data_IF_861236575285
#
_entry.id   IF_861236575285
#
_cell.length_a   1.000
_cell.length_b   1.000
_cell.length_c   1.000
_cell.angle_alpha   90.00
_cell.angle_beta   90.00
_cell.angle_gamma   90.00
#
_symmetry.space_group_name_H-M   'P 1'
#
loop_
_entity.id
_entity.type
_entity.pdbx_description
1 polymer ?
#
# COMPACT_ATOMS: atom_id res chain seq x y z
N UNK A 1 12.17 10.14 4.59
CA UNK A 1 12.27 10.20 6.21
C UNK A 1 12.69 8.51 6.73
N UNK A 2 13.61 8.31 7.86
CA UNK A 2 13.48 7.33 8.41
C UNK A 2 12.95 6.42 9.31
N UNK A 3 12.02 5.40 8.65
CA UNK A 3 11.03 4.73 9.63
C UNK A 3 11.82 4.66 11.22
N UNK A 4 11.04 5.23 12.33
CA UNK A 4 11.15 5.03 13.94
C UNK A 4 10.83 3.64 13.99
N UNK A 5 11.81 2.73 14.22
CA UNK A 5 11.89 1.35 14.39
C UNK A 5 11.45 1.06 15.82
N UNK A 6 11.23 2.16 16.74
CA UNK A 6 10.72 1.37 18.20
C UNK A 6 9.10 1.92 17.77
N UNK A 7 8.69 2.93 17.38
CA UNK A 7 7.12 2.98 16.82
C UNK A 7 6.54 1.77 16.57
N UNK A 8 7.21 1.69 15.31
CA UNK A 8 6.74 0.48 14.24
C UNK A 8 7.99 -1.01 13.84
N UNK A 9 7.50 -1.31 15.41
CA UNK A 9 8.72 -2.81 15.05
C UNK A 9 8.24 -3.90 14.46
N UNK A 10 6.83 -3.52 13.68
CA UNK A 10 6.03 -4.93 12.80
C UNK A 10 6.34 -4.67 11.44
N UNK A 11 6.49 -3.66 11.45
CA UNK A 11 6.07 -2.85 10.19
C UNK A 11 7.36 -2.67 8.94
N UNK A 12 8.16 -2.55 9.80
CA UNK A 12 9.43 -2.53 9.56
C UNK A 12 10.17 -3.77 8.82
N UNK A 13 9.27 -5.05 9.55
CA UNK A 13 9.56 -6.38 8.61
C UNK A 13 8.60 -6.59 7.66
N UNK A 14 7.97 -6.02 7.22
CA UNK A 14 7.37 -6.01 5.85
C UNK A 14 7.11 -4.87 4.85
N UNK A 15 8.82 -4.54 4.36
CA UNK A 15 9.00 -3.75 3.42
C UNK A 15 8.17 -3.92 2.16
N UNK A 16 7.95 -5.45 1.87
CA UNK A 16 7.17 -5.78 0.47
C UNK A 16 6.75 -7.14 1.13
N UNK A 17 5.91 -7.24 -0.15
CA UNK A 17 4.62 -9.01 -0.24
C UNK A 17 5.59 -10.10 0.56
N UNK A 18 7.13 -10.21 0.07
CA UNK A 18 7.68 -11.34 0.77
C UNK A 18 7.94 -11.77 1.57
N UNK A 19 8.76 -10.39 2.25
CA UNK A 19 8.84 -10.70 3.45
C UNK A 19 7.55 -10.63 4.77
N UNK A 20 6.40 -9.91 3.98
CA UNK A 20 5.24 -10.13 4.66
C UNK A 20 4.46 -11.24 4.98
N UNK A 21 4.73 -12.24 3.87
CA UNK A 21 4.04 -13.44 4.26
C UNK A 21 5.02 -14.23 5.02
N UNK A 22 6.36 -14.37 5.49
CA UNK A 22 7.06 -14.73 6.25
C UNK A 22 6.93 -14.29 8.16
N UNK A 23 5.84 -13.36 8.10
CA UNK A 23 5.16 -13.07 9.54
C UNK A 23 4.32 -14.34 9.88
N UNK A 24 4.72 -14.54 11.08
CA UNK A 24 3.52 -14.85 11.95
C UNK A 24 2.26 -14.85 11.72
N UNK A 25 0.88 -15.37 11.43
CA UNK A 25 -0.73 -15.07 11.29
C UNK A 25 -0.96 -13.88 12.39
N UNK A 26 -0.32 -14.35 13.66
CA UNK A 26 -0.88 -13.83 15.07
C UNK A 26 -0.31 -12.46 15.29
N UNK A 27 0.84 -12.15 14.16
CA UNK A 27 1.45 -10.74 14.42
C UNK A 27 0.36 -9.73 13.12
N UNK A 28 -0.39 -10.25 12.27
CA UNK A 28 -0.70 -9.30 11.24
C UNK A 28 -1.89 -8.31 11.83
N UNK A 29 -2.17 -8.68 13.05
CA UNK A 29 -2.89 -7.73 13.31
C UNK A 29 -2.41 -6.30 14.27
N UNK A 30 -1.28 -6.44 14.83
CA UNK A 30 0.13 -5.65 15.07
C UNK A 30 0.47 -5.00 13.66
N UNK A 31 0.70 -5.55 12.52
CA UNK A 31 0.92 -4.80 11.58
C UNK A 31 -0.17 -3.87 10.85
N UNK A 32 -1.59 -4.23 10.73
CA UNK A 32 -2.02 -3.36 10.25
C UNK A 32 -2.41 -2.41 11.37
N UNK A 33 -2.33 -2.20 12.91
CA UNK A 33 -2.41 -1.14 13.68
C UNK A 33 -0.99 -0.25 13.25
N UNK A 34 0.10 -0.90 12.99
CA UNK A 34 1.18 0.08 13.10
C UNK A 34 0.85 0.59 11.55
N UNK A 35 0.97 0.02 10.62
CA UNK A 35 0.53 0.17 9.37
C UNK A 35 -0.34 1.25 9.11
N UNK A 36 -1.65 1.65 10.09
CA UNK A 36 -2.72 2.60 10.18
C UNK A 36 -2.22 3.81 10.55
N UNK A 37 -1.38 3.83 11.86
CA UNK A 37 -0.70 4.75 12.17
C UNK A 37 0.14 5.65 11.75
N UNK A 38 1.01 4.45 10.60
CA UNK A 38 2.08 4.76 9.95
C UNK A 38 1.81 5.87 8.67
N UNK A 39 0.11 5.32 8.13
CA UNK A 39 -0.49 6.14 7.25
C UNK A 39 -0.82 7.40 7.82
N UNK A 40 -1.16 7.37 9.14
CA UNK A 40 -1.72 8.64 9.92
C UNK A 40 -0.68 9.76 9.61
N UNK A 41 0.50 9.08 10.21
CA UNK A 41 1.62 10.22 11.19
C UNK A 41 2.60 10.70 9.33
N UNK A 42 2.10 9.75 8.29
CA UNK A 42 3.01 10.63 6.92
C UNK A 42 2.20 11.34 6.11
N UNK A 43 0.53 10.94 6.15
CA UNK A 43 -0.10 11.24 5.50
C UNK A 43 -0.98 12.76 5.96
N UNK A 44 -1.09 12.42 6.98
CA UNK A 44 -1.90 13.90 7.38
C UNK A 44 -2.00 14.97 7.06
N UNK A 45 -0.35 15.32 7.06
CA UNK A 45 0.06 16.94 6.59
C UNK A 45 -0.03 16.96 4.89
N UNK A 46 -0.10 15.86 4.21
CA UNK A 46 -0.67 16.48 2.82
C UNK A 46 -2.07 16.25 2.97
N UNK A 47 -2.52 16.83 1.61
CA UNK A 47 -4.26 17.10 1.15
C UNK A 47 -4.64 15.86 0.45
N UNK A 48 -4.27 14.64 0.47
CA UNK A 48 -4.35 13.35 0.08
C UNK A 48 -5.81 12.40 0.97
N UNK A 49 -5.80 11.51 -0.26
CA UNK A 49 -7.28 10.53 0.57
C UNK A 49 -6.99 9.47 1.12
N UNK A 50 -5.89 9.46 2.05
CA UNK A 50 -5.45 9.22 3.58
C UNK A 50 -6.38 8.20 3.88
N UNK A 51 -8.02 9.06 4.35
CA UNK A 51 -9.08 8.54 5.04
C UNK A 51 -9.86 7.00 4.12
N UNK A 52 -9.44 7.20 2.73
CA UNK A 52 -9.83 5.87 1.96
C UNK A 52 -9.13 4.86 2.19
N UNK A 53 -7.93 4.88 2.40
CA UNK A 53 -6.74 4.06 2.93
C UNK A 53 -6.81 3.63 4.22
N UNK A 54 -7.46 4.43 5.20
CA UNK A 54 -7.39 3.74 6.88
C UNK A 54 -8.86 2.40 6.06
N UNK A 55 -9.83 2.73 5.42
CA UNK A 55 -10.32 1.56 5.20
C UNK A 55 -10.17 -0.22 4.47
N UNK A 56 -8.73 0.33 4.19
CA UNK A 56 -8.40 -1.34 3.35
C UNK A 56 -7.29 -1.51 3.78
N UNK A 57 -6.59 -0.55 5.25
CA UNK A 57 -5.19 -1.36 5.38
C UNK A 57 -5.92 -3.10 5.78
N UNK A 58 -6.13 -3.32 6.58
CA UNK A 58 -6.64 -5.21 7.27
C UNK A 58 -7.03 -5.93 5.65
N UNK A 59 -7.63 -5.19 4.59
CA UNK A 59 -7.52 -6.11 3.32
C UNK A 59 -6.08 -6.02 2.62
N UNK A 60 -6.05 -4.94 2.62
CA UNK A 60 -4.37 -4.72 1.53
C UNK A 60 -3.70 -5.82 2.67
N UNK A 61 -3.72 -5.91 3.51
CA UNK A 61 -2.65 -7.12 4.23
C UNK A 61 -2.69 -8.64 4.17
N UNK A 62 -4.30 -8.58 4.57
CA UNK A 62 -4.74 -9.87 3.61
C UNK A 62 -4.26 -10.60 2.24
N UNK A 63 -4.71 -9.12 1.58
CA UNK A 63 -4.27 -9.37 0.13
C UNK A 63 -3.14 -9.92 -0.19
N UNK A 64 -2.29 -9.13 0.16
CA UNK A 64 -0.54 -9.60 0.27
C UNK A 64 -0.14 -10.72 0.65
N UNK A 65 -0.74 -11.08 1.91
CA UNK A 65 -0.28 -12.09 2.79
C UNK A 65 -0.90 -13.75 1.84
N UNK A 66 -1.66 -13.49 1.12
CA UNK A 66 -2.47 -14.98 0.46
C UNK A 66 -2.15 -14.72 -0.74
N UNK A 67 -2.00 -13.85 -1.38
CA UNK A 67 -1.71 -13.95 -2.84
C UNK A 67 -0.09 -13.57 -3.08
N UNK A 68 0.07 -14.23 -3.97
CA UNK A 68 2.16 -14.42 -4.52
C UNK A 68 1.98 -13.06 -5.64
N UNK A 69 1.76 -12.15 -5.39
CA UNK A 69 1.92 -10.88 -5.86
C UNK A 69 3.60 -10.23 -6.07
N UNK A 70 3.99 -10.14 -6.77
CA UNK A 70 3.45 -9.46 -8.17
C UNK A 70 3.03 -10.56 -9.13
N UNK A 71 3.47 -11.91 -9.21
CA UNK A 71 2.88 -12.81 -10.08
C UNK A 71 1.22 -12.99 -9.85
N UNK A 72 0.56 -13.32 -8.75
CA UNK A 72 -0.88 -12.60 -9.22
C UNK A 72 -1.01 -11.02 -9.02
N UNK A 73 -2.33 -10.63 -9.48
CA UNK A 73 -2.05 -9.64 -9.59
C UNK A 73 -3.84 -9.20 -8.92
N UNK A 74 -2.96 -7.65 -8.68
CA UNK A 74 -4.10 -7.41 -7.28
C UNK A 74 -4.26 -5.71 -8.22
N UNK A 75 -5.44 -5.36 -8.46
CA UNK A 75 -6.15 -4.54 -8.84
C UNK A 75 -7.11 -3.54 -8.35
N UNK A 76 -6.61 -2.40 -8.19
CA UNK A 76 -7.71 -1.70 -6.92
C UNK A 76 -7.86 -0.30 -8.28
N UNK A 77 -9.57 -0.64 -8.31
CA UNK A 77 -9.82 0.56 -8.92
C UNK A 77 -10.00 1.82 -8.32
N UNK A 78 -10.01 3.01 -9.25
CA UNK A 78 -9.90 4.31 -8.72
C UNK A 78 -8.41 4.52 -8.38
N UNK A 79 -7.72 3.57 -7.19
CA UNK A 79 -6.64 3.86 -6.91
C UNK A 79 -6.68 4.79 -5.82
N UNK A 80 -7.26 5.52 -4.84
CA UNK A 80 -6.85 6.54 -4.17
C UNK A 80 -6.99 5.84 -3.00
N UNK A 81 -7.58 4.73 -2.57
CA UNK A 81 -7.16 3.89 -1.64
C UNK A 81 -6.41 2.89 -1.05
N UNK A 82 -5.12 3.06 -2.32
CA UNK A 82 -4.33 2.17 -2.63
C UNK A 82 -2.86 2.57 -1.62
N UNK A 83 -3.16 3.66 -0.77
CA UNK A 83 -1.91 4.11 0.31
C UNK A 83 -1.41 2.82 0.86
N UNK A 84 -2.31 1.98 1.69
CA UNK A 84 -1.68 0.73 1.81
C UNK A 84 -0.86 -0.39 1.23
N UNK A 85 -1.07 -0.17 0.05
CA UNK A 85 -0.04 -0.94 -0.59
C UNK A 85 0.70 -0.78 -1.27
N UNK A 86 1.04 0.73 -1.82
CA UNK A 86 2.13 1.39 -1.89
C UNK A 86 2.83 1.34 -0.92
N UNK A 87 2.67 1.29 0.19
CA UNK A 87 3.58 0.97 1.86
C UNK A 87 4.12 -0.31 1.74
N UNK A 88 3.42 -1.39 1.69
CA UNK A 88 3.22 -2.61 1.44
C UNK A 88 4.41 -3.21 0.13
N UNK A 89 4.37 -2.48 -0.73
CA UNK A 89 5.54 -2.84 -1.91
C UNK A 89 6.66 -1.98 -2.20
N UNK A 90 7.55 -1.46 -1.10
CA UNK A 90 8.81 -1.21 -0.99
C UNK A 90 8.26 -0.03 -1.54
N UNK A 91 7.20 0.55 -1.16
CA UNK A 91 7.42 2.55 -1.19
C UNK A 91 7.27 2.96 0.00
N UNK A 92 7.38 2.55 1.26
CA UNK A 92 7.14 3.14 2.66
C UNK A 92 7.57 4.44 2.70
N UNK A 93 9.01 4.12 2.76
CA UNK A 93 9.48 5.52 2.82
C UNK A 93 9.66 6.74 1.80
N UNK A 94 8.97 6.18 0.68
CA UNK A 94 8.48 7.41 -0.51
C UNK A 94 7.09 8.29 -0.26
N UNK A 95 6.44 7.23 0.93
CA UNK A 95 5.43 7.49 0.83
C UNK A 95 4.45 9.06 1.17
N UNK A 96 5.50 9.63 1.73
CA UNK A 96 5.41 11.28 1.97
C UNK A 96 5.84 12.18 0.67
N UNK A 97 6.09 11.25 0.19
CA UNK A 97 6.14 12.27 -1.44
C UNK A 97 4.93 12.01 -2.52
N UNK A 98 3.99 11.22 -1.91
CA UNK A 98 2.83 11.37 -2.84
C UNK A 98 2.10 12.62 -3.11
N UNK A 99 1.79 12.48 -4.59
CA UNK A 99 1.24 13.81 -5.19
C UNK A 99 2.03 14.90 -5.31
N UNK A 100 3.16 14.88 -4.58
CA UNK A 100 4.23 15.78 -4.98
C UNK A 100 4.67 15.72 -6.10
N UNK A 101 5.43 16.70 -6.55
CA UNK A 101 6.20 16.94 -8.42
C UNK A 101 7.31 16.01 -8.08
N UNK A 102 7.54 15.09 -8.98
CA UNK A 102 8.48 13.85 -8.58
C UNK A 102 8.31 13.20 -7.63
N UNK A 103 7.65 12.77 -7.26
CA UNK A 103 6.99 12.27 -5.78
C UNK A 103 6.16 10.63 -6.72
N UNK A 104 5.78 10.20 -5.28
CA UNK A 104 4.66 8.69 -6.16
C UNK A 104 3.72 9.98 -6.49
N UNK A 105 3.01 8.77 -7.42
CA UNK A 105 1.73 9.06 -8.28
C UNK A 105 0.85 8.69 -7.34
N UNK A 106 -0.50 9.77 -7.39
CA UNK A 106 -1.67 9.59 -6.38
C UNK A 106 -2.47 8.73 -6.29
N UNK A 107 -2.25 7.21 -7.65
CA UNK A 107 -2.82 6.36 -7.68
C UNK A 107 -2.01 5.13 -8.00
N UNK A 108 -2.72 4.11 -8.09
CA UNK A 108 -1.43 2.77 -8.76
C UNK A 108 -1.17 3.17 -10.19
N UNK A 109 -0.28 3.46 -10.78
CA UNK A 109 0.48 3.51 -11.94
C UNK A 109 1.80 2.32 -12.25
N UNK A 110 1.67 2.05 -13.27
CA UNK A 110 2.71 0.94 -14.03
C UNK A 110 3.54 0.91 -13.76
N UNK A 111 4.24 2.23 -14.71
CA UNK A 111 5.47 2.91 -14.65
C UNK A 111 6.56 3.45 -13.42
N UNK A 112 5.44 3.32 -12.29
CA UNK A 112 6.08 3.39 -10.49
C UNK A 112 6.70 2.34 -9.87
N UNK A 113 5.84 1.09 -10.48
CA UNK A 113 5.88 -0.45 -9.47
C UNK A 113 5.64 -1.57 -10.37
N UNK A 114 6.40 -2.82 -10.01
CA UNK A 114 5.62 -4.07 -10.14
C UNK A 114 4.39 -4.85 -9.65
N UNK A 115 3.88 -3.91 -8.65
CA UNK A 115 2.97 -4.38 -8.09
C UNK A 115 1.56 -3.42 -8.79
N UNK A 116 1.97 -2.09 -9.34
CA UNK A 116 0.88 -1.31 -9.90
C UNK A 116 0.37 -2.08 -11.46
N UNK A 117 -0.57 -3.22 -11.45
CA UNK A 117 -0.71 -3.80 -12.69
C UNK A 117 -1.43 -2.52 -13.92
N UNK A 118 -2.16 -1.96 -13.01
CA UNK A 118 -3.21 -1.02 -14.23
C UNK A 118 -2.92 0.41 -13.58
N UNK A 119 -2.75 1.48 -14.69
CA UNK A 119 -2.85 2.58 -14.16
C UNK A 119 -4.43 3.48 -13.86
N UNK A 120 -5.02 3.60 -12.83
CA UNK A 120 -6.18 4.15 -12.54
C UNK A 120 -6.10 5.41 -12.30
N UNK A 121 -7.26 6.16 -12.64
CA UNK A 121 -7.83 7.26 -11.48
C UNK A 121 -9.16 7.80 -12.05
N UNK A 122 -9.85 7.10 -13.39
CA UNK A 122 -11.13 6.86 -13.74
C UNK A 122 -11.50 5.70 -12.88
N UNK A 123 -12.80 5.67 -12.16
CA UNK A 123 -13.56 4.50 -11.85
C UNK A 123 -14.35 3.68 -12.59
N UNK A 124 -14.22 2.50 -12.39
CA UNK A 124 -15.37 0.91 -13.21
C UNK A 124 -14.23 0.55 -14.56
N UNK A 125 -12.82 0.25 -14.05
CA UNK A 125 -12.10 0.22 -15.13
C UNK A 125 -11.46 -1.25 -14.67
N UNK A 126 -11.29 -1.37 -13.46
CA UNK A 126 -11.01 -2.50 -12.33
C UNK A 126 -11.16 -3.84 -12.92
N UNK A 127 -12.50 -4.83 -13.62
CA UNK A 127 -13.36 -5.79 -13.66
C UNK A 127 -12.76 -5.98 -15.32
N UNK A 128 -12.92 -5.06 -16.07
CA UNK A 128 -12.84 -4.84 -17.33
C UNK A 128 -11.39 -5.59 -17.68
N UNK A 129 -10.49 -4.64 -16.85
CA UNK A 129 -8.94 -5.36 -17.06
C UNK A 129 -8.75 -6.33 -16.38
N UNK A 130 -9.37 -6.66 -15.61
CA UNK A 130 -8.93 -8.12 -14.80
C UNK A 130 -9.35 -9.26 -15.56
N UNK A 131 -10.23 -9.53 -16.70
CA UNK A 131 -10.96 -9.77 -17.54
C UNK A 131 -9.70 -10.15 -18.94
N UNK A 132 -9.62 -9.07 -19.10
CA UNK A 132 -8.40 -9.16 -20.01
C UNK A 132 -6.67 -9.64 -19.90
#
# INVERSE_FOLDING_TARGET
>A
MSLDTKKYPTLVLSDNPMELRQLPKENLVALCDELRQFLLDSVSRSSGHFASGLGTVELTVALHYVYNTPFDWVIWDIGHQAYPHKILTGRRDRIATIRQRNGLHPFPWRGESEYDQLSVGHSSTSISAGLG
#
